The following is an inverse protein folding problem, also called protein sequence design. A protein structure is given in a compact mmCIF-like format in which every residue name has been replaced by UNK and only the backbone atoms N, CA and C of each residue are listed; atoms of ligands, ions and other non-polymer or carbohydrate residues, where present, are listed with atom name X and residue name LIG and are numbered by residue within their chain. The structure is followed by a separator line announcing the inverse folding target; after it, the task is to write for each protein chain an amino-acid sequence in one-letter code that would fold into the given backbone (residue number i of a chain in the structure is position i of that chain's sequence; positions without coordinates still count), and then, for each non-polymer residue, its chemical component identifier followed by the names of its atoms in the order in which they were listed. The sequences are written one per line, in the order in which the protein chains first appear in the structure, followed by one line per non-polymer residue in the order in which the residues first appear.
data_IF_735805258658
#
_entry.id   IF_735805258658
#
_cell.length_a   1.000
_cell.length_b   1.000
_cell.length_c   1.000
_cell.angle_alpha   90.00
_cell.angle_beta   90.00
_cell.angle_gamma   90.00
#
_symmetry.space_group_name_H-M   'P 1'
#
loop_
_entity.id
_entity.type
_entity.pdbx_description
1 polymer ?
#
# COMPACT_ATOMS: atom_id res chain seq x y z
N UNK A 1 6.18 6.75 26.01
CA UNK A 1 7.47 6.96 26.24
C UNK A 1 8.07 7.92 27.63
N UNK A 2 7.04 8.76 28.14
CA UNK A 2 7.60 9.11 30.23
C UNK A 2 8.00 7.94 30.76
N UNK A 3 7.07 6.67 30.44
CA UNK A 3 6.98 5.51 31.46
C UNK A 3 8.54 5.15 31.55
N UNK A 4 9.42 5.16 30.59
CA UNK A 4 10.97 4.84 30.38
C UNK A 4 11.97 6.03 31.04
N UNK A 5 11.77 6.84 31.83
CA UNK A 5 12.17 8.04 32.61
C UNK A 5 12.46 7.41 34.21
N UNK A 6 13.43 7.48 34.58
CA UNK A 6 13.75 6.97 35.43
C UNK A 6 13.99 4.85 35.74
N UNK A 7 15.42 4.89 36.15
CA UNK A 7 15.84 3.90 36.43
C UNK A 7 15.95 3.26 37.74
N UNK A 8 14.85 2.31 37.84
CA UNK A 8 14.34 1.27 39.33
C UNK A 8 15.52 0.91 39.80
N UNK A 9 15.69 1.56 41.45
CA UNK A 9 16.72 1.11 42.03
C UNK A 9 18.06 2.04 42.07
N UNK A 10 17.99 2.76 40.95
CA UNK A 10 19.08 3.82 40.56
C UNK A 10 18.70 5.14 40.38
N UNK A 11 17.96 5.82 40.17
CA UNK A 11 17.40 7.24 40.20
C UNK A 11 16.25 7.19 41.14
N UNK A 12 15.93 8.31 41.61
CA UNK A 12 14.76 8.92 43.12
C UNK A 12 13.64 9.29 42.00
N UNK A 13 14.03 9.83 40.97
CA UNK A 13 12.63 10.51 39.93
C UNK A 13 13.15 10.04 38.25
N UNK A 14 12.68 10.65 37.84
CA UNK A 14 12.46 10.12 36.20
C UNK A 14 12.11 11.88 35.59
N UNK A 15 12.84 12.56 35.46
CA UNK A 15 12.88 13.87 34.72
C UNK A 15 11.80 13.64 32.96
N UNK A 16 10.79 14.33 32.86
CA UNK A 16 9.97 14.32 31.64
C UNK A 16 10.19 15.80 30.78
N UNK A 17 10.61 16.09 30.06
CA UNK A 17 10.89 17.11 29.25
C UNK A 17 9.84 17.30 28.25
N UNK A 18 9.10 18.42 27.64
CA UNK A 18 8.13 18.48 26.57
C UNK A 18 8.45 19.94 26.13
N UNK A 19 9.37 19.68 24.61
CA UNK A 19 9.92 21.23 23.73
C UNK A 19 9.00 21.30 22.81
N UNK A 20 8.60 22.61 22.88
CA UNK A 20 7.57 23.15 22.05
C UNK A 20 6.12 22.65 21.82
N UNK A 21 5.80 22.11 22.43
CA UNK A 21 4.27 21.67 23.01
C UNK A 21 3.87 22.58 23.76
N UNK A 22 2.44 23.39 23.72
CA UNK A 22 1.49 24.01 24.17
C UNK A 22 0.96 23.40 25.31
N UNK A 23 0.54 24.31 26.75
CA UNK A 23 0.44 23.37 27.68
C UNK A 23 -0.63 23.43 27.76
N UNK A 24 -1.83 23.24 27.20
CA UNK A 24 -2.94 22.87 27.23
C UNK A 24 -2.70 21.60 26.70
N UNK A 25 -2.06 21.00 25.78
CA UNK A 25 -1.71 19.68 25.12
C UNK A 25 -1.04 18.82 26.30
N UNK A 26 -0.08 19.52 27.09
CA UNK A 26 0.82 19.05 28.01
C UNK A 26 -0.45 18.46 29.25
N UNK A 27 -1.00 19.28 29.61
CA UNK A 27 -2.29 19.23 30.62
C UNK A 27 -2.57 17.46 30.34
N UNK A 28 -3.54 17.32 28.68
CA UNK A 28 -4.09 16.71 28.54
C UNK A 28 -3.10 14.88 28.10
N UNK A 29 -1.64 15.58 27.79
CA UNK A 29 -1.36 14.68 27.62
C UNK A 29 -0.76 13.60 29.16
N UNK A 30 -0.60 14.18 30.11
CA UNK A 30 -0.57 13.92 31.20
C UNK A 30 -2.00 13.15 32.25
N UNK A 31 -2.73 14.12 32.00
CA UNK A 31 -3.82 12.89 32.13
C UNK A 31 -4.84 12.38 31.40
N UNK A 32 -4.19 12.29 30.58
CA UNK A 32 -5.07 11.11 29.50
C UNK A 32 -5.21 10.11 30.05
N UNK A 33 -6.19 9.68 29.88
CA UNK A 33 -6.67 7.65 29.96
C UNK A 33 -5.60 7.35 28.91
N UNK A 34 -4.92 5.45 29.48
CA UNK A 34 -4.30 4.85 28.70
C UNK A 34 -5.56 4.73 27.38
N UNK A 35 -4.99 4.98 26.09
CA UNK A 35 -5.86 4.44 24.65
C UNK A 35 -6.29 3.06 24.97
N UNK A 36 -7.72 2.83 25.12
CA UNK A 36 -8.23 1.46 24.31
C UNK A 36 -7.25 0.20 23.44
N UNK A 37 -7.53 -0.92 23.83
CA UNK A 37 -7.02 -1.84 22.86
C UNK A 37 -7.89 -1.64 21.73
N UNK A 38 -7.47 -1.31 20.63
CA UNK A 38 -8.21 -1.26 19.43
C UNK A 38 -7.93 -2.60 18.19
N UNK A 39 -8.62 -3.60 17.88
CA UNK A 39 -8.25 -4.30 16.47
C UNK A 39 -8.33 -3.17 15.14
N UNK A 40 -6.91 -3.32 14.99
CA UNK A 40 -7.04 -2.76 13.32
C UNK A 40 -7.43 -3.77 11.96
N UNK A 41 -8.04 -3.29 11.41
CA UNK A 41 -8.33 -3.52 10.01
C UNK A 41 -7.68 -4.58 9.48
N UNK A 42 -8.33 -6.18 9.64
CA UNK A 42 -7.38 -7.30 9.75
C UNK A 42 -7.40 -7.97 8.55
N UNK A 43 -7.84 -7.53 7.18
CA UNK A 43 -7.64 -7.78 6.13
C UNK A 43 -6.73 -6.98 5.08
N UNK A 44 -5.91 -8.14 4.61
CA UNK A 44 -5.36 -7.37 3.29
C UNK A 44 -5.58 -8.27 2.19
N UNK A 45 -5.82 -7.82 0.90
CA UNK A 45 -5.74 -8.76 -0.12
C UNK A 45 -4.70 -9.86 -0.42
N UNK A 46 -3.48 -9.95 -0.32
CA UNK A 46 -3.16 -10.80 0.31
C UNK A 46 -2.88 -11.94 0.97
N UNK A 47 -3.37 -11.58 2.34
CA UNK A 47 -3.80 -12.08 3.33
C UNK A 47 -4.87 -13.38 2.83
N UNK A 48 -6.01 -12.53 2.45
CA UNK A 48 -7.16 -13.25 1.63
C UNK A 48 -6.16 -14.39 0.67
N UNK A 49 -5.82 -14.08 -0.33
CA UNK A 49 -4.98 -15.44 -0.84
C UNK A 49 -4.34 -16.52 0.04
N UNK A 50 -3.79 -15.98 0.68
CA UNK A 50 -2.96 -16.95 1.87
C UNK A 50 -4.25 -17.79 2.60
N UNK A 51 -4.86 -17.10 3.11
CA UNK A 51 -6.11 -18.15 3.39
C UNK A 51 -6.79 -18.91 2.37
N UNK A 52 -6.74 -18.50 1.27
CA UNK A 52 -7.40 -19.58 0.32
C UNK A 52 -6.07 -20.53 -0.32
N UNK A 53 -4.69 -19.71 0.03
CA UNK A 53 -3.72 -21.36 -0.32
C UNK A 53 -3.35 -22.18 1.01
N UNK A 54 -4.23 -21.48 2.11
CA UNK A 54 -4.08 -22.48 3.05
C UNK A 54 -5.18 -23.34 3.59
N UNK A 55 -6.01 -23.02 2.70
CA UNK A 55 -7.84 -23.77 2.97
C UNK A 55 -7.45 -24.85 1.67
N UNK A 56 -6.78 -24.55 1.13
CA UNK A 56 -6.59 -25.87 -0.23
C UNK A 56 -5.79 -26.69 -0.27
N UNK A 57 -4.91 -26.40 0.81
CA UNK A 57 -3.57 -27.86 1.70
C UNK A 57 -4.58 -29.04 2.19
N UNK A 58 -5.67 -28.43 3.24
CA UNK A 58 -5.83 -29.64 4.43
C UNK A 58 -7.57 -29.07 4.63
N UNK A 59 -8.34 -30.46 4.61
CA UNK A 59 -9.52 -30.34 5.19
C UNK A 59 -10.28 -29.18 6.22
N UNK A 60 -9.01 -29.55 7.51
CA UNK A 60 -9.03 -29.18 8.45
C UNK A 60 -8.78 -27.55 8.81
N UNK A 61 -7.58 -26.95 7.54
CA UNK A 61 -7.45 -25.53 7.62
C UNK A 61 -8.88 -24.96 7.40
N UNK A 62 -9.87 -24.99 6.62
CA UNK A 62 -11.26 -24.24 6.38
C UNK A 62 -11.92 -24.24 7.89
N UNK A 63 -11.94 -25.04 8.97
CA UNK A 63 -12.40 -24.44 10.01
C UNK A 63 -11.14 -23.66 10.88
N UNK A 64 -9.94 -23.63 10.97
CA UNK A 64 -8.96 -22.55 11.08
C UNK A 64 -9.38 -21.43 10.77
N UNK A 65 -9.49 -21.14 9.38
CA UNK A 65 -9.45 -19.98 8.49
C UNK A 65 -10.78 -19.15 8.86
N UNK A 66 -11.79 -19.86 8.81
CA UNK A 66 -12.95 -19.18 9.72
C UNK A 66 -13.20 -18.95 10.72
N UNK A 67 -12.11 -19.31 11.41
CA UNK A 67 -12.19 -19.39 12.73
C UNK A 67 -11.18 -17.56 13.16
N UNK A 68 -10.45 -17.58 12.46
CA UNK A 68 -9.33 -16.23 12.61
C UNK A 68 -10.14 -15.41 11.84
N UNK A 69 -11.12 -15.22 10.61
CA UNK A 69 -12.10 -14.26 10.26
C UNK A 69 -13.06 -14.15 11.37
N UNK A 70 -13.62 -14.98 12.11
CA UNK A 70 -14.49 -14.59 13.35
C UNK A 70 -14.50 -14.06 14.48
N UNK A 71 -13.13 -14.46 14.75
CA UNK A 71 -12.58 -14.04 16.27
C UNK A 71 -11.21 -13.00 16.39
N UNK A 72 -11.72 -12.14 15.52
CA UNK A 72 -10.98 -10.60 15.45
C UNK A 72 -11.17 -9.99 16.41
N UNK A 73 -10.10 -9.05 16.98
CA UNK A 73 -10.56 -8.25 18.20
C UNK A 73 -11.25 -6.92 17.84
N UNK A 74 -10.67 -7.25 16.24
CA UNK A 74 -12.12 -5.50 15.60
C UNK A 74 -13.53 -5.71 16.01
N UNK A 75 -13.92 -6.72 16.16
CA UNK A 75 -15.38 -6.89 16.26
C UNK A 75 -16.03 -6.89 17.82
N UNK A 76 -15.38 -7.43 18.78
CA UNK A 76 -15.16 -7.24 20.13
C UNK A 76 -16.25 -6.24 20.56
N UNK A 77 -16.53 -5.05 20.28
CA UNK A 77 -16.86 -3.96 20.39
C UNK A 77 -17.53 -3.31 18.70
N UNK A 78 -17.33 -3.97 17.99
CA UNK A 78 -18.13 -3.07 16.51
C UNK A 78 -18.69 -4.31 16.08
N UNK A 79 -19.87 -5.05 16.21
CA UNK A 79 -20.42 -6.05 14.90
C UNK A 79 -20.27 -6.05 14.03
N UNK A 80 -21.07 -4.32 13.81
CA UNK A 80 -21.24 -3.89 12.23
C UNK A 80 -20.05 -3.72 11.32
N UNK A 81 -18.96 -4.19 12.13
CA UNK A 81 -17.23 -3.65 11.02
C UNK A 81 -17.25 -5.40 10.85
N UNK A 82 -18.11 -6.44 11.49
CA UNK A 82 -18.15 -7.97 10.35
C UNK A 82 -18.74 -7.72 9.06
N UNK A 83 -19.88 -7.09 9.02
CA UNK A 83 -20.50 -7.01 7.93
C UNK A 83 -19.90 -6.33 6.96
N UNK A 84 -19.14 -4.92 6.82
CA UNK A 84 -17.92 -4.75 6.05
C UNK A 84 -17.30 -5.59 5.74
N UNK A 85 -16.69 -6.01 6.80
CA UNK A 85 -15.63 -6.79 6.78
C UNK A 85 -15.84 -8.01 5.49
N UNK A 86 -17.09 -8.86 5.57
CA UNK A 86 -17.52 -9.58 4.89
C UNK A 86 -17.53 -9.25 3.38
N UNK A 87 -18.10 -7.85 3.18
CA UNK A 87 -18.51 -7.57 1.70
C UNK A 87 -17.17 -7.07 1.38
N UNK A 88 -15.87 -6.74 2.09
CA UNK A 88 -14.65 -6.49 1.52
C UNK A 88 -13.94 -7.99 1.36
N UNK A 89 -13.98 -8.65 1.87
CA UNK A 89 -13.72 -9.81 1.53
C UNK A 89 -14.17 -10.77 0.65
N UNK A 90 -15.33 -10.44 0.48
CA UNK A 90 -15.80 -10.80 -1.42
C UNK A 90 -14.97 -9.60 -2.26
N UNK A 91 -15.43 -8.66 -1.98
CA UNK A 91 -14.23 -7.80 -3.03
C UNK A 91 -12.70 -8.18 -2.83
N UNK A 92 -11.85 -8.68 -2.00
CA UNK A 92 -10.51 -9.44 -1.81
C UNK A 92 -11.13 -10.63 -3.12
N UNK A 93 -11.80 -11.42 -3.18
CA UNK A 93 -12.17 -12.89 -3.55
C UNK A 93 -12.38 -12.39 -5.10
N UNK A 94 -13.46 -11.51 -5.36
CA UNK A 94 -13.55 -11.39 -6.76
C UNK A 94 -12.06 -10.48 -7.41
N UNK A 95 -11.44 -9.42 -6.71
CA UNK A 95 -10.07 -8.92 -7.24
C UNK A 95 -9.61 -10.06 -7.75
N UNK A 96 -8.93 -11.59 -6.78
CA UNK A 96 -8.07 -12.38 -7.08
C UNK A 96 -8.72 -13.56 -8.11
N UNK A 97 -10.02 -13.26 -8.33
CA UNK A 97 -10.06 -14.27 -9.66
C UNK A 97 -10.41 -13.43 -10.43
N UNK A 98 -10.82 -12.55 -10.95
CA UNK A 98 -10.42 -11.68 -11.82
C UNK A 98 -8.87 -11.39 -12.19
N UNK A 99 -8.22 -10.97 -11.55
CA UNK A 99 -7.03 -10.96 -11.81
C UNK A 99 -6.00 -12.82 -11.90
N UNK A 100 -7.02 -13.34 -11.89
CA UNK A 100 -6.31 -15.18 -12.39
C UNK A 100 -5.47 -15.66 -11.08
N UNK A 101 -5.41 -14.91 -9.83
CA UNK A 101 -4.69 -15.35 -8.85
C UNK A 101 -5.74 -16.81 -8.12
N UNK A 102 -6.85 -17.01 -8.31
CA UNK A 102 -7.66 -17.67 -8.03
C UNK A 102 -8.93 -18.34 -9.10
N UNK A 103 -9.21 -19.25 -9.27
CA UNK A 103 -10.15 -20.48 -10.36
C UNK A 103 -11.84 -19.34 -9.29
N UNK A 104 -12.29 -19.57 -10.41
CA UNK A 104 -13.75 -20.08 -10.10
C UNK A 104 -14.67 -20.84 -8.56
N UNK A 105 -13.61 -22.04 -8.50
CA UNK A 105 -14.13 -22.73 -7.53
C UNK A 105 -12.94 -22.09 -6.42
N UNK A 106 -12.23 -20.65 -6.35
CA UNK A 106 -11.42 -20.56 -5.10
C UNK A 106 -10.03 -21.27 -5.12
N UNK A 107 -9.56 -22.04 -5.89
CA UNK A 107 -8.74 -22.73 -6.10
C UNK A 107 -7.28 -22.10 -6.24
N UNK A 108 -6.16 -21.50 -5.50
CA UNK A 108 -4.74 -20.69 -6.16
C UNK A 108 -4.45 -21.28 -7.33
N UNK A 109 -4.19 -20.38 -8.02
CA UNK A 109 -3.98 -20.45 -9.35
C UNK A 109 -2.30 -19.91 -9.74
N UNK A 110 -1.33 -20.54 -10.84
CA UNK A 110 -0.26 -19.32 -11.75
C UNK A 110 -0.17 -18.59 -10.54
N UNK A 111 0.23 -17.72 -10.72
CA UNK A 111 1.55 -16.69 -9.59
C UNK A 111 1.36 -16.19 -8.24
N UNK A 112 -0.12 -17.00 -7.37
CA UNK A 112 -0.40 -17.06 -6.49
C UNK A 112 0.38 -17.48 -5.64
N UNK A 113 1.63 -18.47 -5.73
CA UNK A 113 2.60 -18.67 -4.92
C UNK A 113 3.15 -17.30 -4.65
N UNK A 114 3.76 -16.81 -6.02
CA UNK A 114 4.88 -15.66 -5.60
C UNK A 114 4.35 -14.42 -5.22
N UNK A 115 3.08 -14.03 -5.67
CA UNK A 115 2.42 -12.83 -5.29
C UNK A 115 2.01 -13.02 -3.64
N UNK A 116 2.08 -14.32 -2.98
CA UNK A 116 2.01 -14.40 -1.13
C UNK A 116 3.42 -14.21 -0.80
N UNK A 117 4.33 -14.67 -1.54
CA UNK A 117 5.64 -15.07 -0.75
C UNK A 117 5.82 -13.33 -0.77
N UNK A 118 5.29 -12.02 -1.61
CA UNK A 118 5.82 -10.52 -1.20
C UNK A 118 4.78 -10.04 -0.76
N UNK A 119 3.94 -10.77 0.11
CA UNK A 119 3.35 -10.35 1.23
C UNK A 119 3.47 -8.65 1.72
N UNK A 120 4.61 -8.41 2.22
CA UNK A 120 5.08 -7.63 2.67
C UNK A 120 4.97 -5.74 2.30
N UNK A 121 4.31 -5.82 0.63
CA UNK A 121 4.74 -4.99 0.13
C UNK A 121 3.55 -4.98 -1.09
N UNK A 122 2.11 -5.18 -0.41
CA UNK A 122 0.95 -4.62 -1.11
C UNK A 122 0.89 -3.55 -1.47
N UNK A 123 0.33 -2.88 -2.51
CA UNK A 123 0.08 -3.66 -3.90
C UNK A 123 0.96 -3.77 -4.85
N UNK A 124 2.08 -3.40 -4.27
CA UNK A 124 3.58 -3.90 -5.53
C UNK A 124 3.49 -5.53 -5.94
N UNK A 125 3.36 -6.15 -4.77
CA UNK A 125 3.06 -7.11 -5.45
C UNK A 125 2.38 -7.87 -6.41
N UNK A 126 1.08 -7.36 -6.53
CA UNK A 126 0.50 -7.30 -7.82
C UNK A 126 0.98 -6.90 -9.30
N UNK A 127 0.81 -5.50 -8.80
CA UNK A 127 1.82 -4.95 -9.75
C UNK A 127 2.63 -5.34 -11.01
N UNK A 128 3.70 -5.79 -9.94
CA UNK A 128 5.01 -6.94 -10.40
C UNK A 128 4.30 -8.03 -11.33
N UNK A 129 2.98 -8.57 -10.81
CA UNK A 129 2.90 -9.76 -11.83
C UNK A 129 1.83 -9.29 -12.67
N UNK A 130 1.61 -8.32 -12.72
CA UNK A 130 0.90 -7.73 -14.07
C UNK A 130 1.97 -7.31 -15.04
N UNK A 131 3.48 -6.36 -14.42
CA UNK A 131 3.96 -6.77 -15.50
C UNK A 131 4.88 -7.73 -15.93
N UNK A 132 4.63 -8.99 -15.44
CA UNK A 132 5.46 -10.15 -15.71
C UNK A 132 4.23 -10.89 -16.87
N UNK A 133 3.34 -10.74 -16.43
CA UNK A 133 2.06 -11.44 -17.76
C UNK A 133 2.25 -10.77 -18.71
N UNK A 134 1.87 -9.25 -18.61
CA UNK A 134 2.34 -7.99 -20.20
C UNK A 134 3.72 -8.68 -20.67
N UNK A 135 4.63 -9.24 -20.33
CA UNK A 135 5.92 -9.62 -20.92
C UNK A 135 6.62 -8.28 -20.61
N UNK A 136 6.64 -7.20 -19.98
CA UNK A 136 7.53 -6.24 -20.21
C UNK A 136 8.90 -6.51 -19.68
N UNK A 137 8.84 -7.51 -18.43
CA UNK A 137 10.32 -7.89 -18.26
C UNK A 137 10.72 -8.98 -19.09
N UNK A 138 10.48 -9.33 -19.83
CA UNK A 138 10.87 -10.02 -21.03
C UNK A 138 11.58 -9.20 -21.92
N UNK A 139 10.56 -7.62 -22.17
CA UNK A 139 11.39 -6.79 -23.45
C UNK A 139 12.17 -6.31 -22.78
N UNK A 140 12.52 -5.81 -21.03
CA UNK A 140 13.62 -5.35 -20.36
C UNK A 140 15.29 -6.37 -20.20
N UNK A 141 14.93 -7.90 -20.22
CA UNK A 141 15.79 -8.55 -20.14
C UNK A 141 16.23 -9.30 -21.13
N UNK A 142 16.95 -8.34 -22.10
CA UNK A 142 17.83 -8.71 -23.63
C UNK A 142 19.06 -8.39 -23.27
N UNK A 143 19.48 -10.18 -23.33
CA UNK A 143 20.90 -10.39 -23.69
C UNK A 143 21.78 -9.38 -24.54
N UNK A 144 22.99 -9.69 -24.63
CA UNK A 144 23.81 -8.49 -25.56
C UNK A 144 23.87 -9.35 -26.64
N UNK A 145 24.05 -10.83 -26.65
CA UNK A 145 23.81 -11.58 -27.74
C UNK A 145 22.94 -12.69 -27.40
N UNK A 146 22.10 -13.40 -28.56
CA UNK A 146 21.16 -14.18 -28.70
C UNK A 146 22.38 -16.10 -27.96
N UNK A 147 21.87 -16.09 -27.01
CA UNK A 147 22.24 -17.04 -26.40
C UNK A 147 23.56 -17.16 -25.05
N UNK A 148 23.96 -15.48 -25.56
CA UNK A 148 24.82 -15.21 -24.09
C UNK A 148 24.00 -14.92 -22.27
N UNK A 149 24.78 -15.74 -21.85
CA UNK A 149 24.61 -16.00 -20.31
C UNK A 149 25.00 -14.66 -19.69
N UNK A 150 25.28 -13.43 -19.69
CA UNK A 150 25.16 -12.35 -19.44
C UNK A 150 24.90 -11.05 -20.07
N UNK A 151 24.00 -10.26 -19.17
CA UNK A 151 23.28 -9.04 -19.76
C UNK A 151 24.06 -7.58 -19.44
N UNK A 152 23.67 -6.84 -20.23
CA UNK A 152 24.06 -5.39 -20.39
C UNK A 152 24.19 -4.52 -19.01
N UNK A 153 25.38 -3.73 -18.70
CA UNK A 153 24.54 -3.01 -17.36
C UNK A 153 23.47 -2.22 -17.27
N UNK A 154 23.35 -1.63 -18.30
CA UNK A 154 21.96 -0.67 -18.62
C UNK A 154 21.03 -1.44 -18.30
N UNK A 155 20.74 -2.46 -18.75
CA UNK A 155 19.62 -3.33 -18.64
C UNK A 155 19.50 -3.71 -17.36
N UNK A 156 20.55 -4.19 -16.42
CA UNK A 156 20.67 -4.68 -14.89
C UNK A 156 20.03 -3.48 -13.94
N UNK A 157 20.54 -2.32 -14.23
CA UNK A 157 20.44 -0.74 -13.71
C UNK A 157 18.59 -0.43 -14.36
N UNK A 158 18.27 -0.32 -15.18
CA UNK A 158 16.93 -0.45 -15.06
C UNK A 158 16.20 -1.53 -14.72
N UNK A 159 16.73 -2.71 -14.71
CA UNK A 159 15.98 -4.05 -13.78
C UNK A 159 15.88 -3.71 -11.97
N UNK A 160 16.67 -3.01 -12.02
CA UNK A 160 17.31 -2.21 -10.22
C UNK A 160 15.96 -1.34 -10.27
N UNK A 161 16.14 0.16 -11.52
CA UNK A 161 15.21 1.05 -10.82
C UNK A 161 13.43 0.21 -10.92
N UNK A 162 12.88 -0.41 -11.61
CA UNK A 162 11.68 -1.23 -11.55
C UNK A 162 11.38 -1.61 -10.43
N UNK A 163 12.37 -2.58 -9.79
CA UNK A 163 12.48 -2.86 -9.01
C UNK A 163 12.43 -2.09 -7.29
N UNK A 164 13.16 -1.20 -7.36
CA UNK A 164 13.52 0.14 -6.30
C UNK A 164 12.22 1.00 -6.57
N UNK A 165 11.92 1.23 -7.63
CA UNK A 165 10.29 1.77 -7.63
C UNK A 165 9.26 0.97 -7.18
N UNK A 166 9.01 -0.02 -7.32
CA UNK A 166 8.21 -1.41 -6.53
C UNK A 166 8.08 -1.65 -5.21
N UNK A 167 9.18 -2.02 -4.85
CA UNK A 167 9.76 -2.68 -3.34
C UNK A 167 10.71 -1.80 -2.75
N UNK A 168 11.69 -0.60 -3.21
CA UNK A 168 12.35 0.29 -2.40
C UNK A 168 11.79 1.42 -2.24
N UNK A 169 10.59 1.56 -1.74
CA UNK A 169 9.66 2.53 -1.37
C UNK A 169 9.99 3.30 -0.27
N UNK A 170 11.13 4.08 -0.39
CA UNK A 170 11.12 5.35 0.92
C UNK A 170 11.17 6.75 0.00
N UNK A 171 10.11 7.35 0.70
CA UNK A 171 10.14 8.84 0.39
C UNK A 171 10.42 10.10 1.17
N UNK A 172 11.45 10.77 0.37
CA UNK A 172 11.80 11.69 1.07
C UNK A 172 11.52 12.92 1.31
N UNK A 173 11.38 13.86 2.39
CA UNK A 173 10.46 14.93 2.56
C UNK A 173 10.75 16.14 1.78
N UNK A 174 9.66 16.51 1.01
CA UNK A 174 9.88 17.59 0.11
C UNK A 174 10.48 18.57 0.35
N UNK A 175 10.54 19.01 1.39
CA UNK A 175 11.58 20.22 2.26
C UNK A 175 13.22 19.50 2.12
N UNK A 176 13.11 18.56 1.62
CA UNK A 176 14.70 18.29 1.72
C UNK A 176 15.37 18.66 0.28
N UNK A 177 14.14 18.58 -0.85
CA UNK A 177 14.54 19.01 -2.21
C UNK A 177 14.94 20.65 -2.03
N UNK A 178 14.72 21.34 -1.66
CA UNK A 178 15.50 23.07 -1.45
C UNK A 178 16.64 23.04 -1.08
N UNK A 179 16.93 22.13 0.09
CA UNK A 179 18.65 22.39 0.54
C UNK A 179 19.64 22.18 -0.62
N UNK A 180 20.35 23.15 -0.75
CA UNK A 180 21.56 23.56 -1.52
C UNK A 180 22.35 22.80 -0.87
N UNK A 181 21.88 21.44 -0.57
CA UNK A 181 23.21 20.08 -0.59
C UNK A 181 24.03 19.79 -1.58
N UNK A 182 25.19 20.12 -1.59
CA UNK A 182 26.20 19.69 -2.32
C UNK A 182 26.28 18.52 -2.18
N UNK A 183 25.32 17.14 -3.21
CA UNK A 183 25.30 16.01 -2.62
C UNK A 183 26.48 15.36 -3.69
N UNK A 184 27.58 14.86 -3.56
CA UNK A 184 28.88 14.30 -3.57
C UNK A 184 28.29 13.04 -4.87
N UNK A 185 26.89 12.38 -4.62
CA UNK A 185 26.54 11.63 -5.21
C UNK A 185 25.20 11.85 -6.12
N UNK A 186 25.48 11.82 -7.71
CA UNK A 186 24.40 12.72 -8.95
C UNK A 186 22.72 12.50 -8.89
N UNK A 187 22.65 11.15 -7.92
CA UNK A 187 20.85 10.46 -7.82
C UNK A 187 20.60 10.52 -6.29
N UNK A 188 20.73 11.75 -5.69
CA UNK A 188 19.99 10.34 -4.37
C UNK A 188 17.98 10.63 -4.83
N UNK A 189 17.79 11.29 -5.19
CA UNK A 189 16.35 10.90 -6.35
C UNK A 189 16.22 9.52 -7.21
N UNK A 190 15.53 8.85 -7.24
CA UNK A 190 15.31 7.98 -7.40
C UNK A 190 14.44 8.55 -8.90
N UNK A 191 14.77 8.35 -10.14
CA UNK A 191 14.16 8.01 -11.52
C UNK A 191 12.85 7.60 -11.65
N UNK A 192 12.11 8.43 -12.44
CA UNK A 192 10.86 7.18 -12.66
C UNK A 192 10.26 6.24 -13.60
N UNK A 193 9.66 5.46 -13.21
CA UNK A 193 9.70 4.07 -14.39
C UNK A 193 9.96 4.47 -15.52
N UNK A 194 10.20 3.51 -16.41
CA UNK A 194 10.46 3.76 -17.61
C UNK A 194 8.89 3.67 -18.30
N UNK A 195 9.21 4.54 -19.35
CA UNK A 195 7.47 4.80 -19.97
C UNK A 195 6.56 3.68 -20.38
N UNK A 196 7.16 2.60 -20.89
CA UNK A 196 6.26 1.71 -20.94
C UNK A 196 5.82 1.09 -19.39
N UNK A 197 6.07 0.55 -18.81
CA UNK A 197 6.05 0.31 -17.29
C UNK A 197 5.33 1.08 -16.56
N UNK A 198 5.28 2.77 -16.71
CA UNK A 198 4.34 3.77 -16.61
C UNK A 198 3.53 3.57 -16.76
N UNK A 199 3.40 3.18 -18.16
CA UNK A 199 2.16 3.16 -18.90
C UNK A 199 0.86 1.86 -18.30
N UNK A 200 1.84 0.76 -18.36
CA UNK A 200 1.61 0.10 -17.96
C UNK A 200 0.03 0.08 -15.73
N UNK A 201 0.99 0.99 -15.20
CA UNK A 201 0.67 0.64 -13.84
C UNK A 201 -0.47 1.96 -13.87
N UNK A 202 -0.20 2.30 -14.82
CA UNK A 202 -1.70 3.44 -15.28
C UNK A 202 -2.57 2.76 -15.42
N UNK A 203 -2.47 2.02 -16.67
CA UNK A 203 -3.34 1.09 -17.12
C UNK A 203 -4.31 0.08 -15.86
N UNK A 204 -3.30 -0.01 -14.88
CA UNK A 204 -3.73 -1.20 -13.82
C UNK A 204 -4.35 -0.74 -12.83
N UNK A 205 -3.93 0.79 -12.32
CA UNK A 205 -4.40 1.62 -11.43
C UNK A 205 -5.71 2.11 -11.73
N UNK A 206 -6.24 2.11 -13.02
CA UNK A 206 -7.03 2.77 -13.83
C UNK A 206 -8.36 1.54 -13.30
N UNK A 207 -7.78 0.39 -14.21
CA UNK A 207 -8.85 -0.47 -13.86
C UNK A 207 -9.42 -1.18 -12.59
N UNK A 208 -8.30 -1.27 -11.48
CA UNK A 208 -8.57 -1.51 -10.00
C UNK A 208 -9.24 -0.49 -9.54
N UNK A 209 -9.28 1.03 -9.93
CA UNK A 209 -9.90 2.05 -9.39
C UNK A 209 -11.78 1.91 -9.70
N UNK A 210 -11.50 1.37 -10.78
CA UNK A 210 -12.62 0.80 -11.38
C UNK A 210 -13.43 0.21 -10.84
N UNK A 211 -13.11 -0.93 -10.56
CA UNK A 211 -13.65 -2.04 -9.83
C UNK A 211 -13.63 -1.54 -8.31
N UNK A 212 -13.13 -1.01 -7.49
CA UNK A 212 -12.71 -0.59 -6.39
C UNK A 212 -13.96 0.69 -6.13
N UNK A 213 -14.03 1.40 -6.84
CA UNK A 213 -15.20 2.62 -7.11
C UNK A 213 -17.02 1.70 -6.92
N UNK A 214 -16.80 0.60 -8.34
CA UNK A 214 -18.09 0.10 -7.83
C UNK A 214 -18.52 -0.84 -7.11
N UNK A 215 -17.02 -1.13 -5.96
CA UNK A 215 -17.36 -2.35 -4.81
C UNK A 215 -18.02 -0.80 -3.61
N UNK A 216 -17.28 0.48 -3.61
CA UNK A 216 -17.70 1.35 -2.81
C UNK A 216 -19.39 1.62 -3.08
N UNK A 217 -19.82 1.59 -4.65
CA UNK A 217 -21.47 1.97 -4.62
C UNK A 217 -22.16 0.65 -4.40
N UNK A 218 -21.43 -0.75 -3.92
CA UNK A 218 -22.17 -1.57 -3.80
C UNK A 218 -22.47 -1.91 -2.35
N UNK A 219 -21.48 -1.43 -1.62
CA UNK A 219 -21.29 -1.27 -0.16
C UNK A 219 -22.22 -0.12 0.44
N UNK A 220 -22.24 0.52 -0.21
CA UNK A 220 -23.14 2.45 0.02
C UNK A 220 -24.16 1.47 0.59
N UNK A 221 -25.46 0.34 -0.12
CA UNK A 221 -27.04 -0.03 -0.22
C UNK A 221 -26.66 -0.84 1.50
N UNK A 222 -25.45 -1.13 2.07
CA UNK A 222 -25.66 -1.34 3.27
C UNK A 222 -25.43 -0.58 4.39
N UNK A 223 -25.25 0.88 4.23
CA UNK A 223 -24.99 1.44 5.11
C UNK A 223 -26.12 2.30 5.89
N UNK A 224 -25.84 2.35 7.14
CA UNK A 224 -27.29 2.89 7.71
C UNK A 224 -27.21 4.47 7.87
N UNK A 225 -27.91 5.03 6.92
CA UNK A 225 -28.11 6.57 6.38
C UNK A 225 -28.57 6.97 7.55
N UNK A 226 -28.81 6.74 8.56
CA UNK A 226 -29.40 7.46 10.07
C UNK A 226 -28.24 7.96 10.39
N UNK A 227 -26.89 7.39 10.88
CA UNK A 227 -26.14 8.10 11.25
C UNK A 227 -24.83 9.01 9.93
N UNK A 228 -25.29 8.63 9.02
CA UNK A 228 -25.14 9.29 8.00
C UNK A 228 -25.25 11.03 7.97
N UNK A 229 -26.60 10.71 8.19
CA UNK A 229 -27.26 12.06 8.43
C UNK A 229 -27.18 12.70 9.85
N UNK A 230 -25.78 12.31 10.38
CA UNK A 230 -25.79 12.91 11.56
C UNK A 230 -23.91 13.65 11.83
N UNK A 231 -24.21 14.86 12.33
CA UNK A 231 -22.69 15.15 12.65
C UNK A 231 -22.18 14.32 13.42
N UNK A 232 -20.37 13.91 13.35
CA UNK A 232 -19.95 12.88 13.97
C UNK A 232 -19.21 13.20 15.50
N UNK A 233 -19.07 14.31 15.61
CA UNK A 233 -18.97 14.76 16.81
C UNK A 233 -20.27 15.41 17.82
N UNK A 234 -20.99 16.30 17.47
CA UNK A 234 -21.86 16.87 18.41
C UNK A 234 -23.22 16.42 18.41
N UNK A 235 -23.69 14.93 17.01
CA UNK A 235 -24.58 14.05 17.08
C UNK A 235 -25.80 14.46 16.89
N UNK A 236 -25.75 16.02 16.32
CA UNK A 236 -26.16 16.81 15.19
C UNK A 236 -27.44 16.21 14.04
N UNK A 237 -28.90 15.85 14.28
CA UNK A 237 -29.49 15.39 12.94
C UNK A 237 -29.57 16.39 12.14
N UNK A 238 -29.41 16.00 10.36
CA UNK A 238 -30.00 16.97 9.55
C UNK A 238 -31.43 15.50 8.68
N UNK A 239 -31.69 14.83 9.41
CA UNK A 239 -33.39 14.49 9.25
C UNK A 239 -34.54 15.77 9.01
N UNK A 240 -34.64 16.17 8.32
CA UNK A 240 -35.97 17.01 8.30
C UNK A 240 -37.06 16.40 6.39
N UNK A 241 -38.01 17.46 7.06
CA UNK A 241 -39.46 17.07 6.35
C UNK A 241 -38.45 17.88 4.82
N UNK A 242 -39.40 17.31 4.03
CA UNK A 242 -39.18 17.80 2.55
C UNK A 242 -40.08 19.51 2.52
N UNK A 243 -39.13 20.12 2.27
CA UNK A 243 -39.79 21.82 1.80
C UNK A 243 -40.27 21.28 0.72
N UNK A 244 -41.46 21.27 0.63
CA UNK A 244 -41.93 21.49 -1.02
C UNK A 244 -42.70 22.76 -1.81
N UNK A 245 -42.73 24.26 -0.73
CA UNK A 245 -42.58 25.36 -1.58
C UNK A 245 -42.06 26.07 -2.36
N UNK A 246 -40.59 25.09 -2.77
CA UNK A 246 -39.08 26.18 -2.83
C UNK A 246 -39.41 25.43 -4.55
N UNK A 247 -38.62 26.72 -5.32
CA UNK A 247 -38.33 26.22 -6.84
C UNK A 247 -36.94 25.66 -7.07
N UNK A 248 -36.09 26.03 -5.95
CA UNK A 248 -34.88 25.94 -5.58
C UNK A 248 -34.58 24.12 -5.35
N UNK A 249 -35.21 24.09 -3.78
CA UNK A 249 -35.18 22.89 -3.23
C UNK A 249 -35.78 22.17 -4.76
N UNK A 250 -36.61 22.19 -5.18
CA UNK A 250 -37.15 21.19 -6.31
C UNK A 250 -36.20 20.81 -6.76
N UNK A 251 -35.21 22.09 -7.96
CA UNK A 251 -34.35 22.00 -8.96
C UNK A 251 -33.20 21.14 -8.18
N UNK A 252 -32.81 21.70 -6.58
CA UNK A 252 -31.83 20.52 -5.65
C UNK A 252 -31.90 18.97 -5.90
N UNK A 253 -32.90 18.52 -5.46
CA UNK A 253 -33.40 17.67 -5.62
C UNK A 253 -33.86 16.61 -7.02
N UNK A 254 -34.01 17.31 -7.74
CA UNK A 254 -33.70 16.72 -9.38
C UNK A 254 -32.14 16.55 -9.69
N UNK A 255 -31.14 17.45 -9.20
CA UNK A 255 -29.87 16.93 -9.09
C UNK A 255 -29.11 15.75 -8.68
N UNK A 256 -29.99 14.47 -7.69
CA UNK A 256 -29.59 13.85 -6.76
C UNK A 256 -28.62 12.48 -7.20
N UNK A 257 -29.07 12.33 -8.93
CA UNK A 257 -28.26 11.38 -9.64
C UNK A 257 -26.73 11.26 -8.98
N UNK A 258 -26.54 9.94 -9.09
CA UNK A 258 -25.03 9.55 -9.08
C UNK A 258 -24.62 10.28 -7.24
N UNK A 259 -25.13 10.28 -6.61
CA UNK A 259 -25.12 10.47 -5.05
C UNK A 259 -25.32 9.47 -4.30
N UNK A 260 -25.10 8.40 -4.29
CA UNK A 260 -25.76 6.81 -3.25
C UNK A 260 -24.38 6.91 -2.78
N UNK A 261 -23.32 6.92 -2.91
CA UNK A 261 -22.05 6.47 -1.73
C UNK A 261 -21.30 7.89 -1.31
N UNK A 262 -21.40 8.62 -1.43
CA UNK A 262 -21.07 10.18 -1.31
C UNK A 262 -21.80 10.45 0.37
N UNK A 263 -20.81 11.21 1.24
CA UNK A 263 -21.46 11.75 2.39
C UNK A 263 -22.55 12.76 1.76
N UNK A 264 -23.62 12.98 2.50
CA UNK A 264 -24.43 13.78 2.31
C UNK A 264 -24.21 14.96 2.64
N UNK A 265 -22.58 15.50 3.28
CA UNK A 265 -22.19 16.49 4.27
C UNK A 265 -21.40 16.92 2.65
N UNK A 266 -20.61 15.85 2.04
CA UNK A 266 -19.69 16.24 1.29
C UNK A 266 -21.00 16.21 -0.36
N UNK A 267 -21.41 15.78 -0.37
CA UNK A 267 -22.16 16.29 -1.23
C UNK A 267 -22.64 17.81 -1.42
N UNK A 268 -22.35 18.38 -0.64
CA UNK A 268 -23.03 19.98 -0.99
C UNK A 268 -21.81 20.63 -1.44
N UNK A 269 -20.60 20.01 -1.21
CA UNK A 269 -19.51 20.32 -1.99
C UNK A 269 -19.45 20.50 -3.87
N UNK A 270 -20.45 19.36 -3.96
CA UNK A 270 -20.59 19.31 -5.90
C UNK A 270 -19.66 17.76 -5.78
N UNK A 271 -19.39 17.14 -5.01
CA UNK A 271 -18.85 15.87 -5.05
C UNK A 271 -19.73 14.69 -5.50
N UNK A 272 -19.68 13.48 -6.73
CA UNK A 272 -20.38 12.89 -7.33
C UNK A 272 -20.22 11.55 -7.00
N UNK A 273 -20.53 10.62 -7.43
CA UNK A 273 -20.45 8.61 -7.16
C UNK A 273 -19.06 8.69 -8.33
N UNK A 274 -18.90 9.85 -9.02
CA UNK A 274 -18.00 9.64 -10.62
C UNK A 274 -16.65 10.00 -9.82
N UNK A 275 -16.36 10.99 -8.75
CA UNK A 275 -15.12 10.90 -7.94
C UNK A 275 -14.95 10.19 -7.28
N UNK A 276 -15.46 8.89 -6.91
CA UNK A 276 -14.84 7.34 -6.34
C UNK A 276 -13.49 7.01 -7.41
N UNK A 277 -13.45 7.15 -8.42
CA UNK A 277 -12.47 6.67 -9.27
C UNK A 277 -11.39 7.46 -9.17
N UNK A 278 -11.46 9.08 -8.30
CA UNK A 278 -10.26 9.60 -7.63
C UNK A 278 -10.03 9.18 -5.89
N UNK A 279 -8.88 8.22 -5.97
CA UNK A 279 -8.81 7.28 -5.28
C UNK A 279 -7.89 8.45 -4.11
N UNK A 280 -7.93 9.48 -4.14
CA UNK A 280 -7.00 11.06 -3.10
C UNK A 280 -8.54 11.15 -2.40
N UNK A 281 -9.39 11.43 -3.10
CA UNK A 281 -10.37 12.38 -2.50
C UNK A 281 -11.57 10.81 -1.74
N UNK A 282 -11.68 10.12 -1.97
CA UNK A 282 -12.24 8.96 -1.77
C UNK A 282 -12.71 9.16 0.00
N UNK A 283 -11.52 8.96 0.42
CA UNK A 283 -11.86 9.16 2.48
C UNK A 283 -12.47 10.34 2.81
N UNK A 284 -12.80 11.41 1.97
CA UNK A 284 -12.70 12.69 2.26
C UNK A 284 -14.32 12.66 2.22
N UNK A 285 -14.93 11.87 0.98
CA UNK A 285 -16.34 12.44 0.51
C UNK A 285 -17.15 10.55 0.47
N UNK A 286 -16.87 9.43 0.76
CA UNK A 286 -17.44 8.55 0.73
C UNK A 286 -18.24 8.25 1.96
N UNK A 287 -19.44 7.80 2.31
CA UNK A 287 -20.44 7.23 3.90
C UNK A 287 -19.63 7.24 4.71
N UNK A 288 -19.36 7.63 5.77
CA UNK A 288 -18.23 7.78 6.78
C UNK A 288 -18.40 6.03 7.48
N UNK A 289 -19.85 5.58 7.31
CA UNK A 289 -19.86 4.12 8.19
C UNK A 289 -20.10 3.15 7.16
N UNK A 290 -19.25 3.48 6.31
CA UNK A 290 -18.51 2.52 5.11
C UNK A 290 -17.32 1.81 5.97
N UNK A 291 -16.60 2.68 6.39
CA UNK A 291 -15.14 2.35 7.44
C UNK A 291 -14.24 1.88 6.34
N UNK A 292 -14.48 1.65 5.20
CA UNK A 292 -13.09 1.01 4.37
C UNK A 292 -12.25 2.74 3.80
N UNK A 293 -11.15 2.36 3.65
CA UNK A 293 -10.66 3.43 3.26
C UNK A 293 -9.73 3.37 1.71
N UNK A 294 -9.66 4.39 1.64
CA UNK A 294 -8.41 4.08 0.30
C UNK A 294 -6.92 3.34 0.08
N UNK A 295 -6.72 3.14 1.25
CA UNK A 295 -5.54 2.06 1.49
C UNK A 295 -5.59 0.94 0.95
N UNK A 296 -6.77 0.33 1.36
CA UNK A 296 -7.33 -0.98 0.79
C UNK A 296 -7.75 -1.17 -0.37
N UNK A 297 -7.91 -0.42 -1.08
CA UNK A 297 -7.44 -0.62 -2.85
C UNK A 297 -5.91 -0.90 -3.02
N UNK A 298 -5.82 -1.62 -3.78
CA UNK A 298 -4.48 -2.82 -4.60
C UNK A 298 -3.91 -1.64 -5.69
N UNK A 299 -4.24 -0.39 -5.21
CA UNK A 299 -3.46 1.28 -6.33
C UNK A 299 -2.49 1.16 -6.07
N UNK A 300 -1.53 1.17 -6.74
CA UNK A 300 -0.31 1.59 -6.44
C UNK A 300 0.04 2.97 -6.91
N UNK A 301 0.04 4.39 -6.39
CA UNK A 301 0.49 5.67 -6.49
C UNK A 301 2.34 5.76 -6.63
N UNK A 302 1.46 6.48 -8.38
CA UNK A 302 3.20 6.69 -8.92
C UNK A 302 3.93 7.81 -7.64
N UNK A 303 2.94 8.85 -7.39
CA UNK A 303 3.75 10.22 -6.43
C UNK A 303 3.16 9.89 -5.34
N UNK A 304 3.53 10.56 -4.49
CA UNK A 304 3.45 11.32 -3.18
C UNK A 304 3.17 12.55 -2.87
N UNK A 305 2.16 13.17 -2.19
CA UNK A 305 2.42 14.37 -2.00
C UNK A 305 2.46 14.59 -0.54
N UNK A 306 2.94 15.83 0.11
CA UNK A 306 3.17 15.76 1.39
C UNK A 306 1.41 17.09 1.84
N UNK A 307 1.17 17.86 2.77
CA UNK A 307 -0.23 17.97 3.43
C UNK A 307 0.08 19.93 2.90
N UNK A 308 1.34 20.30 2.12
CA UNK A 308 1.17 21.39 0.95
C UNK A 308 0.80 20.90 -0.09
N UNK A 309 0.90 20.01 -0.48
CA UNK A 309 0.78 19.82 -2.31
C UNK A 309 1.96 19.84 -2.80
N UNK A 310 2.82 19.56 -2.35
CA UNK A 310 4.50 19.10 -2.86
C UNK A 310 4.69 17.66 -3.10
N UNK A 311 5.32 17.57 -3.69
CA UNK A 311 5.80 16.20 -4.21
C UNK A 311 6.79 15.57 -3.19
N UNK A 312 6.47 14.32 -3.02
CA UNK A 312 7.86 13.88 -2.40
C UNK A 312 8.45 12.46 -3.01
N UNK A 313 9.62 12.89 -3.51
CA UNK A 313 10.53 11.64 -4.52
C UNK A 313 10.56 10.61 -3.45
N UNK A 314 10.90 9.72 -4.17
CA UNK A 314 11.85 8.28 -3.61
C UNK A 314 13.16 8.36 -3.60
N UNK A 315 13.68 8.05 -2.72
CA UNK A 315 15.20 7.98 -2.42
C UNK A 315 15.77 6.56 -3.18
N UNK A 316 16.82 7.08 -4.19
CA UNK A 316 17.39 6.23 -4.63
C UNK A 316 18.32 5.45 -3.88
N UNK A 317 18.58 4.70 -2.60
CA UNK A 317 19.17 4.03 -2.05
C UNK A 317 19.62 2.86 -2.86
N UNK A 318 18.94 2.00 -2.81
CA UNK A 318 18.77 0.54 -3.65
C UNK A 318 19.35 0.64 -4.60
N UNK A 319 19.54 1.16 -5.37
CA UNK A 319 19.60 2.13 -6.81
C UNK A 319 21.14 2.33 -6.84
N UNK A 320 21.14 3.45 -5.85
CA UNK A 320 22.82 3.62 -5.31
C UNK A 320 23.64 2.61 -5.18
N UNK A 321 23.02 2.10 -4.03
CA UNK A 321 23.57 0.39 -3.31
C UNK A 321 24.54 -0.08 -4.43
N UNK A 322 23.37 -0.79 -5.41
CA UNK A 322 23.90 -1.69 -6.40
C UNK A 322 24.44 -1.23 -7.27
N UNK A 323 24.89 0.02 -7.89
CA UNK A 323 25.88 0.91 -8.62
C UNK A 323 27.31 1.30 -8.07
N UNK A 324 27.60 1.68 -6.95
CA UNK A 324 28.41 1.69 -6.40
C UNK A 324 28.99 1.13 -5.29
N UNK A 325 27.96 0.63 -4.49
CA UNK A 325 28.06 -0.77 -3.09
C UNK A 325 28.94 -0.07 -1.70
N UNK A 326 28.67 1.47 -1.36
CA UNK A 326 29.11 1.89 -0.08
C UNK A 326 27.94 2.32 0.19
N UNK A 327 28.10 2.27 1.65
CA UNK A 327 27.53 2.20 2.54
C UNK A 327 27.26 3.81 3.72
N UNK A 328 28.87 4.22 3.16
CA UNK A 328 29.00 5.59 4.06
C UNK A 328 28.26 6.36 3.60
N UNK A 329 28.53 6.33 1.90
CA UNK A 329 28.11 7.26 0.59
C UNK A 329 26.60 7.37 0.71
N UNK A 330 26.20 6.36 1.21
CA UNK A 330 24.47 6.56 0.95
C UNK A 330 24.20 6.87 2.24
N UNK A 331 24.58 6.66 3.37
CA UNK A 331 24.31 7.37 4.51
C UNK A 331 24.24 9.19 4.86
N UNK A 332 25.59 9.19 3.93
CA UNK A 332 25.59 10.82 4.50
C UNK A 332 24.59 11.48 3.43
N UNK A 333 23.95 11.25 2.32
CA UNK A 333 23.53 11.72 1.24
C UNK A 333 21.76 11.43 1.41
N UNK A 334 21.77 10.47 2.27
CA UNK A 334 20.03 10.27 1.89
C UNK A 334 19.90 10.64 3.66
N UNK A 335 20.72 11.30 4.57
CA UNK A 335 20.43 11.56 5.45
C UNK A 335 19.55 10.28 6.62
N UNK A 336 20.17 9.06 5.86
CA UNK A 336 19.52 7.52 6.96
C UNK A 336 20.70 7.21 8.10
N UNK A 337 20.19 6.95 8.71
CA UNK A 337 21.32 6.18 10.11
C UNK A 337 21.53 4.85 9.05
N UNK A 338 23.34 4.67 9.38
CA UNK A 338 23.82 3.29 9.25
C UNK A 338 22.73 2.09 9.38
N UNK A 339 22.51 1.96 10.60
CA UNK A 339 21.18 0.97 10.65
C UNK A 339 20.14 0.95 10.25
N UNK A 340 19.50 1.68 9.54
CA UNK A 340 18.63 2.43 8.90
C UNK A 340 18.53 1.78 7.55
N UNK A 341 19.58 2.28 7.10
CA UNK A 341 20.37 1.53 5.24
C UNK A 341 20.30 0.75 5.56
N UNK A 342 20.91 -0.19 6.14
CA UNK A 342 21.82 -1.18 6.28
C UNK A 342 20.09 -3.01 6.18
N UNK A 343 19.39 -1.95 7.12
CA UNK A 343 17.93 -3.08 7.44
C UNK A 343 16.79 -2.95 5.93
N UNK A 344 16.84 -1.50 5.41
CA UNK A 344 16.57 -1.60 4.16
C UNK A 344 17.06 -2.28 2.79
N UNK A 345 18.34 -2.14 2.92
CA UNK A 345 19.45 -3.24 1.75
C UNK A 345 18.47 -4.69 2.26
N UNK A 346 19.06 -4.75 3.42
CA UNK A 346 18.51 -6.54 3.92
C UNK A 346 17.36 -7.12 3.53
N UNK A 347 16.37 -5.84 3.49
CA UNK A 347 14.68 -6.65 3.57
C UNK A 347 14.70 -6.45 1.79
N UNK A 348 15.51 -5.01 0.81
CA UNK A 348 15.35 -5.37 0.04
C UNK A 348 15.71 -6.65 -1.14
N UNK A 349 17.49 -7.33 -0.74
CA UNK A 349 17.67 -8.44 -0.53
C UNK A 349 16.90 -9.64 -0.78
N UNK A 350 16.47 -9.52 0.52
CA UNK A 350 15.24 -10.71 0.65
C UNK A 350 14.26 -10.58 -0.28
N UNK A 351 14.01 -9.38 -1.03
CA UNK A 351 12.89 -9.84 -2.01
C UNK A 351 13.51 -10.08 -3.33
N UNK A 352 14.87 -9.41 -3.50
CA UNK A 352 15.05 -9.78 -4.91
C UNK A 352 15.31 -11.53 -5.09
N UNK A 353 15.71 -11.78 -3.39
CA UNK A 353 15.99 -13.51 -3.01
C UNK A 353 14.99 -13.91 -3.48
N UNK A 354 13.42 -13.54 -3.00
CA UNK A 354 12.57 -14.26 -2.96
C UNK A 354 11.95 -14.82 -4.35
N UNK A 355 11.66 -12.92 -5.12
CA UNK A 355 11.38 -13.24 -6.83
C UNK A 355 12.33 -14.00 -7.44
N UNK A 356 13.79 -14.02 -7.17
CA UNK A 356 14.50 -14.97 -8.11
C UNK A 356 13.95 -16.48 -7.70
N UNK A 357 14.24 -16.80 -6.46
CA UNK A 357 13.35 -18.07 -6.21
C UNK A 357 12.60 -18.81 -6.78
N UNK A 358 11.47 -17.62 -6.93
CA UNK A 358 9.86 -18.11 -6.93
C UNK A 358 9.82 -18.08 -8.72
N UNK A 359 10.60 -17.17 -9.18
CA UNK A 359 10.37 -17.28 -10.65
C UNK A 359 11.46 -18.64 -11.36
N UNK A 360 12.24 -19.45 -10.46
CA UNK A 360 13.26 -19.92 -10.97
C UNK A 360 12.22 -21.75 -10.78
N UNK A 361 11.50 -21.20 -9.82
CA UNK A 361 10.18 -22.46 -9.45
C UNK A 361 9.08 -22.77 -10.43
N UNK A 362 8.80 -21.56 -10.66
CA UNK A 362 7.39 -21.20 -11.52
C UNK A 362 7.92 -21.29 -13.33
N UNK A 363 9.26 -20.97 -13.50
CA UNK A 363 9.46 -21.23 -14.71
C UNK A 363 10.43 -22.60 -15.32
N UNK A 364 9.68 -23.11 -16.31
CA UNK A 364 10.02 -24.64 -16.38
C UNK A 364 11.29 -24.61 -17.38
N UNK A 365 11.85 -23.56 -18.06
CA UNK A 365 12.63 -22.89 -18.97
C UNK A 365 13.83 -22.34 -18.10
N UNK A 366 14.92 -23.34 -17.77
CA UNK A 366 15.90 -22.93 -16.61
C UNK A 366 16.98 -21.49 -17.93
N UNK A 367 16.52 -21.84 -19.23
CA UNK A 367 17.48 -20.64 -20.19
C UNK A 367 16.53 -19.51 -20.43
N UNK A 368 15.40 -19.17 -19.41
CA UNK A 368 14.56 -18.06 -19.81
C UNK A 368 15.25 -17.01 -19.36
N UNK A 369 15.36 -15.73 -19.86
CA UNK A 369 16.48 -14.30 -19.88
C UNK A 369 15.44 -13.97 -18.52
N UNK A 370 14.25 -13.64 -18.38
CA UNK A 370 13.99 -12.54 -16.75
C UNK A 370 14.46 -13.79 -15.88
N UNK A 371 14.33 -15.30 -15.68
CA UNK A 371 14.65 -15.89 -14.48
C UNK A 371 16.41 -15.66 -14.61
N UNK A 372 17.16 -16.02 -15.16
CA UNK A 372 18.54 -15.50 -15.71
C UNK A 372 18.82 -14.47 -15.37
N UNK A 373 17.97 -12.61 -15.80
CA UNK A 373 18.36 -11.84 -15.24
C UNK A 373 18.14 -11.59 -13.97
N UNK A 374 17.24 -11.87 -13.39
CA UNK A 374 17.23 -11.94 -11.69
C UNK A 374 18.04 -12.88 -11.38
N UNK A 375 18.57 -13.78 -11.32
CA UNK A 375 19.35 -14.45 -10.87
C UNK A 375 21.23 -13.91 -10.86
N UNK A 376 21.14 -13.15 -11.83
CA UNK A 376 22.21 -12.29 -11.97
C UNK A 376 22.01 -11.21 -10.87
N UNK A 377 21.25 -10.36 -11.27
CA UNK A 377 20.66 -9.38 -10.28
C UNK A 377 21.07 -9.54 -8.80
N UNK A 378 20.22 -10.89 -8.44
CA UNK A 378 20.70 -11.54 -6.79
C UNK A 378 21.74 -11.75 -6.46
N UNK A 379 22.53 -12.69 -7.48
CA UNK A 379 24.33 -12.79 -7.11
C UNK A 379 25.16 -11.66 -7.04
N UNK A 380 24.48 -10.35 -7.70
CA UNK A 380 25.41 -9.39 -7.80
C UNK A 380 25.28 -8.30 -6.66
N UNK A 381 23.83 -8.33 -5.79
CA UNK A 381 23.53 -7.38 -5.33
C UNK A 381 23.83 -7.86 -3.38
N UNK A 382 23.70 -9.00 -3.57
CA UNK A 382 24.37 -9.84 -2.37
C UNK A 382 26.05 -9.82 -1.83
N UNK A 383 26.50 -10.28 -3.12
CA UNK A 383 27.59 -10.22 -2.89
C UNK A 383 28.46 -8.46 -2.63
N UNK A 384 27.66 -7.21 -2.86
CA UNK A 384 28.22 -6.13 -3.16
C UNK A 384 27.84 -6.07 -1.19
N UNK A 385 26.59 -6.85 -0.76
CA UNK A 385 26.26 -6.73 0.24
C UNK A 385 26.56 -7.23 1.82
N UNK A 386 27.39 -8.55 1.59
CA UNK A 386 27.98 -9.46 2.11
C UNK A 386 30.22 -8.19 2.31
N UNK A 387 30.12 -7.55 1.59
CA UNK A 387 31.51 -7.04 1.42
C UNK A 387 31.39 -5.45 2.71
N UNK A 388 30.17 -5.37 3.04
CA UNK A 388 29.44 -4.31 3.61
C UNK A 388 29.13 -4.74 5.13
#
# INVERSE_FOLDING_TARGET
MAGRAGRRGQDKLGDVYFFDIPLPKIERLITSSVPELRGQFPLSITLVLRLMLLASKKHDSKAEVLSMLKHSLLFYKRPRAMEMLKVYFLFSLQFLVKEGYLDQNGKPMRFAGLVSCLRGHEPSNFVFVSFLERGLFHNLCQPSRKGSKGFPQHVMENLMLVLANLFGRKYIPAKSQNANSTFFQPKVFLDELPEEFKAALQEYNLNVAKDFASFLLISSKLVNMTKEYQLPLSRIKFTGNRYEGSQLVSHLMNSKKGRVAISPFACLSGNTDADLLRPEIVNCVILRTIGIKTKQAPVLWSQKIDNRGRRMPLSAYALDFYKHGSLTELTRDNGMSTGEVLRLLKDFASYIRTISLSLSELCENKNDNVVLAFKELRKIFCEKLEKV
#
